data_IF_219360215917
#
_entry.id   IF_219360215917
#
_cell.length_a   1.000
_cell.length_b   1.000
_cell.length_c   1.000
_cell.angle_alpha   90.00
_cell.angle_beta   90.00
_cell.angle_gamma   90.00
#
_symmetry.space_group_name_H-M   'P 1'
#
loop_
_entity.id
_entity.type
_entity.pdbx_description
1 polymer ?
#
# COMPACT_ATOMS: atom_id res chain seq x y z
N UNK A 1 -30.10 -13.34 -22.24
CA UNK A 1 -29.39 -11.99 -21.55
C UNK A 1 -27.85 -12.43 -20.71
N UNK A 2 -26.71 -11.80 -20.65
CA UNK A 2 -25.81 -11.21 -20.14
C UNK A 2 -24.21 -10.74 -21.43
N UNK A 3 -24.48 -9.81 -21.60
CA UNK A 3 -23.45 -9.12 -22.96
C UNK A 3 -22.16 -9.43 -22.38
N UNK A 4 -21.60 -10.40 -21.74
CA UNK A 4 -19.59 -10.05 -21.77
C UNK A 4 -19.31 -9.19 -22.98
N UNK A 5 -18.80 -7.92 -22.40
CA UNK A 5 -18.85 -6.92 -22.85
C UNK A 5 -17.27 -6.70 -23.31
N UNK A 6 -16.49 -7.98 -23.51
CA UNK A 6 -15.21 -7.56 -23.60
C UNK A 6 -14.44 -6.56 -23.87
N UNK A 7 -14.00 -5.84 -22.93
CA UNK A 7 -13.33 -4.45 -22.84
C UNK A 7 -12.17 -4.75 -22.64
N UNK A 8 -11.67 -4.15 -24.14
CA UNK A 8 -10.15 -4.50 -24.42
C UNK A 8 -8.97 -3.97 -22.80
N UNK A 9 -8.78 -5.27 -22.50
CA UNK A 9 -7.58 -5.43 -21.49
C UNK A 9 -6.27 -4.47 -21.30
N UNK A 10 -5.80 -3.54 -22.44
CA UNK A 10 -4.50 -2.84 -22.30
C UNK A 10 -4.38 -1.40 -23.01
N UNK A 11 -5.75 -1.17 -23.55
CA UNK A 11 -5.79 0.40 -23.79
C UNK A 11 -5.72 1.39 -23.24
N UNK A 12 -4.69 2.01 -22.48
CA UNK A 12 -4.99 3.37 -21.91
C UNK A 12 -5.63 3.22 -20.78
N UNK A 13 -4.85 2.75 -19.77
CA UNK A 13 -5.49 2.92 -18.61
C UNK A 13 -5.19 4.25 -17.60
N UNK A 14 -6.31 4.71 -17.25
CA UNK A 14 -6.13 6.03 -16.87
C UNK A 14 -5.79 6.06 -15.44
N UNK A 15 -5.21 7.31 -15.11
CA UNK A 15 -5.63 6.89 -12.89
C UNK A 15 -7.42 6.95 -12.76
N UNK A 16 -7.86 6.96 -13.35
CA UNK A 16 -9.64 7.16 -13.34
C UNK A 16 -9.67 5.28 -12.98
N UNK A 17 -9.30 4.56 -14.37
CA UNK A 17 -9.70 2.92 -14.35
C UNK A 17 -8.74 2.59 -13.01
N UNK A 18 -7.12 2.62 -13.11
CA UNK A 18 -6.25 2.18 -11.98
C UNK A 18 -7.38 2.64 -10.51
N UNK A 19 -8.05 3.85 -10.21
CA UNK A 19 -8.45 3.82 -8.85
C UNK A 19 -9.94 3.47 -8.55
N UNK A 20 -10.77 3.13 -9.72
CA UNK A 20 -11.90 2.50 -9.68
C UNK A 20 -11.62 1.00 -9.86
N UNK A 21 -10.69 0.47 -9.99
CA UNK A 21 -10.21 -0.81 -9.69
C UNK A 21 -9.69 -1.01 -8.20
N UNK A 22 -8.97 0.01 -7.90
CA UNK A 22 -8.95 -0.03 -6.38
C UNK A 22 -9.52 0.01 -5.47
N UNK A 23 -10.80 1.07 -5.50
CA UNK A 23 -11.57 1.08 -4.95
C UNK A 23 -12.62 0.11 -4.93
N UNK A 24 -12.88 -0.80 -6.40
CA UNK A 24 -13.89 -2.06 -6.06
C UNK A 24 -13.28 -2.19 -5.54
N UNK A 25 -12.02 -3.19 -5.25
CA UNK A 25 -11.13 -4.09 -4.46
C UNK A 25 -11.42 -4.29 -3.44
N UNK A 26 -10.54 -2.95 -2.42
CA UNK A 26 -10.45 -2.56 -1.38
C UNK A 26 -11.16 -1.66 -0.24
N UNK A 27 -11.82 -0.71 -1.70
CA UNK A 27 -13.00 -0.27 -0.62
C UNK A 27 -12.47 1.45 -0.45
N UNK A 28 -12.91 2.29 -0.13
CA UNK A 28 -12.15 3.54 0.14
C UNK A 28 -11.12 3.37 1.55
N UNK A 29 -11.82 3.31 2.49
CA UNK A 29 -11.35 2.45 3.90
C UNK A 29 -9.90 2.52 4.19
N UNK A 30 -9.61 0.91 3.39
CA UNK A 30 -8.47 0.53 3.25
C UNK A 30 -7.71 1.19 2.21
N UNK A 31 -7.94 1.64 1.24
CA UNK A 31 -7.13 2.69 0.44
C UNK A 31 -6.41 3.72 0.84
N UNK A 32 -7.75 4.43 2.36
CA UNK A 32 -6.90 5.77 3.40
C UNK A 32 -6.28 5.34 4.23
N UNK A 33 -6.13 3.74 4.46
CA UNK A 33 -4.95 3.57 5.46
C UNK A 33 -4.15 2.79 4.69
N UNK A 34 -4.23 2.70 3.47
CA UNK A 34 -2.68 2.47 3.07
C UNK A 34 -2.03 3.54 1.85
N UNK A 35 -2.94 4.04 1.75
CA UNK A 35 -2.71 5.73 1.10
C UNK A 35 -2.92 6.51 1.88
N UNK A 36 -1.97 6.91 2.68
CA UNK A 36 -2.76 7.81 4.07
C UNK A 36 -3.08 8.95 3.35
N UNK A 37 -4.08 9.63 2.61
CA UNK A 37 -4.40 10.52 1.76
C UNK A 37 -5.88 11.20 2.53
N UNK A 38 -5.79 12.24 3.19
CA UNK A 38 -7.05 12.79 3.72
C UNK A 38 -8.47 13.04 3.04
N UNK A 39 -7.98 12.95 1.22
CA UNK A 39 -9.22 12.73 0.39
C UNK A 39 -10.24 11.68 0.18
N UNK A 40 -9.60 10.53 0.55
CA UNK A 40 -10.40 8.94 0.79
C UNK A 40 -10.99 8.98 1.93
N UNK A 41 -10.77 9.81 3.03
CA UNK A 41 -11.26 9.43 4.30
C UNK A 41 -12.30 10.53 4.38
N UNK A 42 -12.25 11.76 3.72
CA UNK A 42 -13.18 12.80 3.92
C UNK A 42 -14.45 13.30 2.90
N UNK A 43 -13.98 12.74 1.87
CA UNK A 43 -14.57 12.89 0.27
C UNK A 43 -14.46 11.70 -0.59
N UNK A 44 -15.09 10.41 -0.42
CA UNK A 44 -14.56 9.43 -1.00
C UNK A 44 -15.02 9.37 -2.04
N UNK A 45 -14.83 10.43 -3.33
CA UNK A 45 -15.45 10.83 -4.58
C UNK A 45 -14.30 10.38 -5.66
N UNK A 46 -14.79 9.38 -6.95
CA UNK A 46 -13.44 9.24 -7.89
C UNK A 46 -13.48 10.81 -8.88
N UNK A 47 -14.78 11.64 -8.74
CA UNK A 47 -14.12 13.12 -9.02
C UNK A 47 -13.50 13.87 -8.19
N UNK A 48 -13.22 14.01 -6.72
CA UNK A 48 -12.99 14.76 -6.16
C UNK A 48 -11.55 14.22 -5.64
N UNK A 49 -11.02 12.96 -5.68
CA UNK A 49 -9.95 12.28 -5.73
C UNK A 49 -8.96 12.25 -6.63
N UNK A 50 -9.97 12.41 -8.29
CA UNK A 50 -9.20 12.83 -9.45
C UNK A 50 -8.75 14.31 -9.54
N UNK A 51 -9.42 14.97 -9.18
CA UNK A 51 -9.19 16.12 -8.83
C UNK A 51 -7.78 16.52 -7.88
N UNK A 52 -8.01 15.96 -6.95
CA UNK A 52 -6.59 15.78 -5.88
C UNK A 52 -5.32 15.40 -6.78
N UNK A 53 -5.37 13.66 -7.54
CA UNK A 53 -4.45 13.00 -7.37
C UNK A 53 -3.48 14.35 -9.05
N UNK A 54 -4.32 14.74 -9.59
CA UNK A 54 -3.82 16.10 -10.63
C UNK A 54 -2.96 17.11 -10.01
N UNK A 55 -3.66 17.36 -8.74
CA UNK A 55 -2.76 18.86 -8.37
C UNK A 55 -1.79 18.03 -7.25
N UNK A 56 -1.49 16.73 -7.06
CA UNK A 56 -0.75 15.95 -6.08
C UNK A 56 -0.09 14.87 -6.64
N UNK A 57 1.16 15.21 -7.97
CA UNK A 57 1.98 13.93 -8.15
C UNK A 57 2.31 12.72 -7.56
N UNK A 58 2.89 13.15 -6.23
CA UNK A 58 3.45 12.29 -4.93
C UNK A 58 2.10 11.04 -4.73
N UNK A 59 0.77 11.31 -4.65
CA UNK A 59 -0.24 10.93 -3.89
C UNK A 59 -0.86 9.90 -5.28
N UNK A 60 -0.85 10.74 -6.83
CA UNK A 60 -0.90 9.79 -7.56
C UNK A 60 0.30 8.41 -8.41
N UNK A 61 0.89 8.87 -7.82
CA UNK A 61 2.51 7.75 -7.93
C UNK A 61 2.45 6.49 -6.68
N UNK A 62 1.50 7.08 -5.89
CA UNK A 62 1.31 6.23 -4.45
C UNK A 62 0.28 5.16 -4.83
N UNK A 63 -1.11 5.69 -5.84
CA UNK A 63 -2.13 5.16 -6.30
C UNK A 63 -1.43 4.06 -7.76
N UNK A 64 -0.71 4.63 -8.03
CA UNK A 64 0.15 3.85 -9.20
C UNK A 64 0.69 2.51 -8.54
N UNK A 65 1.46 2.92 -7.45
CA UNK A 65 2.11 1.53 -6.71
C UNK A 65 1.05 0.91 -6.21
N UNK A 66 0.25 1.23 -5.77
CA UNK A 66 -0.89 -0.05 -5.20
C UNK A 66 -1.38 -0.74 -6.15
N UNK A 67 -2.10 -0.17 -7.50
CA UNK A 67 -2.19 -0.86 -8.41
C UNK A 67 -1.04 -1.73 -9.14
N UNK A 68 0.14 -1.58 -8.90
CA UNK A 68 1.36 -2.46 -9.12
C UNK A 68 1.06 -3.50 -8.45
N UNK A 69 1.09 -3.41 -6.84
CA UNK A 69 0.39 -4.49 -6.16
C UNK A 69 -0.39 -5.07 -6.11
N UNK A 70 -1.15 -4.96 -6.66
CA UNK A 70 -2.79 -5.20 -7.02
C UNK A 70 -2.72 -6.33 -8.13
N UNK A 71 -2.08 -5.57 -9.07
CA UNK A 71 -1.61 -7.01 -10.13
C UNK A 71 -0.51 -7.79 -10.27
N UNK A 72 0.40 -7.95 -9.40
CA UNK A 72 0.94 -8.93 -8.75
C UNK A 72 2.53 -8.35 -9.47
N UNK A 73 2.52 -7.23 -10.08
CA UNK A 73 3.59 -6.56 -10.59
C UNK A 73 4.48 -5.68 -9.46
N UNK A 74 5.63 -6.40 -9.17
CA UNK A 74 6.43 -5.73 -8.65
C UNK A 74 6.75 -4.41 -8.64
N UNK A 75 6.29 -3.21 -8.11
CA UNK A 75 7.26 -2.03 -8.23
C UNK A 75 9.03 -2.20 -8.19
N UNK A 76 9.65 -1.43 -8.38
CA UNK A 76 11.36 -1.13 -8.28
C UNK A 76 11.34 -0.78 -6.61
N UNK A 77 10.88 -1.55 -5.53
CA UNK A 77 11.07 -1.08 -4.44
C UNK A 77 12.80 -0.99 -4.09
N UNK A 78 12.90 -0.29 -3.69
CA UNK A 78 13.78 -0.20 -2.44
C UNK A 78 13.25 -0.84 -0.76
N UNK A 79 13.74 -2.00 -1.25
CA UNK A 79 13.09 -2.76 0.12
C UNK A 79 12.98 -2.42 1.31
N UNK A 80 11.76 -2.24 1.49
CA UNK A 80 10.69 -2.09 2.57
C UNK A 80 11.68 -3.10 3.48
N UNK A 81 12.50 -2.68 4.99
CA UNK A 81 13.18 -3.92 5.93
C UNK A 81 12.08 -4.36 5.81
N UNK A 82 12.14 -5.84 5.37
CA UNK A 82 11.13 -6.76 6.49
C UNK A 82 10.73 -6.58 7.53
N UNK A 83 9.95 -6.65 8.59
CA UNK A 83 9.65 -6.59 10.22
C UNK A 83 10.73 -7.53 10.74
N UNK A 84 11.49 -6.57 11.46
CA UNK A 84 13.17 -7.77 12.09
C UNK A 84 12.31 -8.69 12.99
N UNK A 85 12.50 -10.09 12.66
CA UNK A 85 12.38 -10.97 13.74
C UNK A 85 12.38 -10.53 15.18
N UNK A 86 10.92 -10.93 15.77
CA UNK A 86 10.82 -9.89 16.97
C UNK A 86 12.06 -10.33 17.62
N UNK A 87 12.89 -9.17 18.72
CA UNK A 87 13.68 -9.65 19.74
C UNK A 87 13.70 -10.72 20.96
N UNK A 88 14.49 -11.54 20.97
CA UNK A 88 14.21 -12.65 22.02
C UNK A 88 13.94 -12.35 23.11
N UNK A 89 13.30 -12.80 23.78
CA UNK A 89 12.20 -12.49 24.71
C UNK A 89 13.50 -12.36 25.61
N UNK A 90 13.34 -11.70 26.72
CA UNK A 90 14.22 -11.24 28.03
C UNK A 90 14.78 -12.73 28.82
N UNK A 91 14.02 -13.44 28.86
CA UNK A 91 14.24 -14.53 29.85
C UNK A 91 15.91 -15.60 29.23
N UNK A 92 16.29 -15.45 28.19
CA UNK A 92 16.86 -16.15 27.47
C UNK A 92 18.21 -15.01 27.10
N UNK A 93 18.53 -13.73 28.28
CA UNK A 93 19.33 -13.12 28.47
C UNK A 93 20.61 -14.00 29.45
N UNK A 94 21.37 -13.97 29.50
CA UNK A 94 23.08 -14.38 30.00
C UNK A 94 22.57 -13.49 31.56
N UNK A 95 22.49 -14.16 32.29
CA UNK A 95 22.78 -13.32 34.01
C UNK A 95 23.55 -12.92 34.55
N UNK A 96 24.78 -13.34 33.65
CA UNK A 96 26.29 -13.27 34.23
C UNK A 96 26.93 -12.69 32.88
N UNK A 97 28.33 -12.05 33.14
CA UNK A 97 29.00 -11.39 31.82
C UNK A 97 29.68 -12.40 31.41
N UNK A 98 29.90 -12.32 30.57
CA UNK A 98 30.75 -13.62 30.39
C UNK A 98 32.45 -13.41 30.06
N UNK A 99 32.96 -11.68 30.22
CA UNK A 99 34.11 -12.17 30.55
C UNK A 99 34.81 -11.79 31.82
N UNK A 100 33.57 -11.24 33.20
CA UNK A 100 33.57 -11.15 34.31
C UNK A 100 33.55 -12.33 34.82
N UNK A 101 32.68 -13.31 34.69
CA UNK A 101 31.35 -14.26 35.61
C UNK A 101 30.88 -13.72 36.57
N UNK A 102 30.27 -12.25 36.82
CA UNK A 102 29.89 -11.59 37.81
C UNK A 102 28.65 -11.23 37.32
N UNK A 103 27.03 -11.84 38.20
CA UNK A 103 25.77 -11.25 37.67
C UNK A 103 25.58 -9.66 37.64
N UNK A 104 25.01 -9.77 36.50
CA UNK A 104 24.01 -8.41 36.58
C UNK A 104 23.74 -7.63 37.93
#
# INVERSE_FOLDING_TARGET
MSEAAKKDPMHGKTLKAMLTELVDKYGWEELAAKISINCFANDPSLSSSLKFLRKTPWARRKVEIAYMELIGMEPPTRKKPSPRPAAPREADRPKTNPWTGKPF
#
